data_IF_917166321578
#
_entry.id   IF_917166321578
#
_cell.length_a   1.000
_cell.length_b   1.000
_cell.length_c   1.000
_cell.angle_alpha   90.00
_cell.angle_beta   90.00
_cell.angle_gamma   90.00
#
_symmetry.space_group_name_H-M   'P 1'
#
loop_
_entity.id
_entity.type
_entity.pdbx_description
1 polymer ?
#
# COMPACT_ATOMS: atom_id res chain seq x y z
N UNK A 1 -4.88 12.99 -2.39
CA UNK A 1 -5.40 11.84 -3.01
C UNK A 1 -4.87 12.49 -4.38
N UNK A 2 -4.35 11.19 -5.27
CA UNK A 2 -3.80 11.63 -6.47
C UNK A 2 -4.89 10.90 -7.50
N UNK A 3 -5.38 11.66 -8.51
CA UNK A 3 -5.72 11.14 -9.46
C UNK A 3 -4.98 10.65 -10.66
N UNK A 4 -5.95 9.32 -11.23
CA UNK A 4 -5.24 8.62 -12.04
C UNK A 4 -5.52 8.66 -13.68
N UNK A 5 -4.32 8.89 -14.37
CA UNK A 5 -4.79 9.75 -15.76
C UNK A 5 -4.10 8.33 -16.57
N UNK A 6 -3.65 8.30 -17.37
CA UNK A 6 -3.26 7.88 -18.51
C UNK A 6 -2.05 8.73 -18.59
N UNK A 7 -0.95 8.38 -18.77
CA UNK A 7 0.51 9.53 -19.05
C UNK A 7 1.61 8.82 -19.49
N UNK A 8 2.57 9.33 -20.12
CA UNK A 8 4.00 8.94 -20.20
C UNK A 8 4.61 8.33 -18.94
N UNK A 9 5.26 7.83 -19.03
CA UNK A 9 6.55 7.25 -18.29
C UNK A 9 7.07 8.32 -17.88
N UNK A 10 7.59 9.04 -16.73
CA UNK A 10 8.25 10.09 -15.57
C UNK A 10 8.94 9.63 -14.59
N UNK A 11 10.77 10.18 -15.06
CA UNK A 11 11.75 9.96 -15.10
C UNK A 11 11.82 10.42 -13.16
N UNK A 12 12.27 9.39 -12.57
CA UNK A 12 12.16 9.83 -11.17
C UNK A 12 13.42 11.00 -11.01
N UNK A 13 13.06 11.81 -9.53
CA UNK A 13 13.77 12.68 -9.80
C UNK A 13 15.85 12.01 -9.05
N UNK A 14 16.35 12.67 -9.16
CA UNK A 14 17.50 11.91 -8.71
C UNK A 14 18.03 11.97 -7.52
N UNK A 15 17.47 12.05 -6.72
CA UNK A 15 17.53 11.76 -5.44
C UNK A 15 16.02 10.75 -4.70
N UNK A 16 14.75 10.37 -5.95
CA UNK A 16 13.85 10.10 -5.24
C UNK A 16 14.04 8.39 -4.83
N UNK A 17 13.17 8.32 -3.99
CA UNK A 17 13.57 6.79 -3.27
C UNK A 17 12.12 6.19 -4.29
N UNK A 18 12.21 5.58 -4.94
CA UNK A 18 11.49 4.59 -5.72
C UNK A 18 11.32 3.45 -5.57
N UNK A 19 9.70 2.97 -5.26
CA UNK A 19 9.38 1.84 -4.84
C UNK A 19 8.21 0.97 -5.55
N UNK A 20 7.65 -0.09 -5.58
CA UNK A 20 6.33 -0.25 -6.35
C UNK A 20 5.15 0.00 -4.95
N UNK A 21 4.26 0.48 -5.81
CA UNK A 21 2.62 0.91 -5.60
C UNK A 21 2.29 -0.30 -5.59
N UNK A 22 1.36 -0.57 -4.63
CA UNK A 22 0.28 -1.77 -4.73
C UNK A 22 -1.02 -1.18 -4.02
N UNK A 23 -1.78 -0.57 -4.81
CA UNK A 23 -3.27 -0.39 -4.87
C UNK A 23 -4.27 -0.89 -3.67
N UNK A 24 -4.27 -1.25 -2.41
CA UNK A 24 -5.25 -2.17 -1.49
C UNK A 24 -6.34 -0.96 -1.53
N UNK A 25 -7.32 -2.00 -1.52
CA UNK A 25 -9.14 -1.72 -1.25
C UNK A 25 -9.28 -1.18 0.69
N UNK A 26 -8.01 -1.33 1.06
CA UNK A 26 -7.93 -1.65 2.58
C UNK A 26 -6.64 -0.63 2.48
N UNK A 27 -6.80 0.02 3.60
CA UNK A 27 -5.64 0.56 4.54
C UNK A 27 -5.12 -0.03 5.80
N UNK A 28 -4.47 -0.49 5.95
CA UNK A 28 -3.63 -1.53 7.17
C UNK A 28 -2.62 -0.51 8.50
N UNK A 29 -2.85 -0.91 9.16
CA UNK A 29 -1.67 -0.10 10.40
C UNK A 29 -0.84 -0.59 10.46
N UNK A 30 0.54 0.54 10.96
CA UNK A 30 2.06 0.13 11.17
C UNK A 30 1.85 -1.60 12.59
N UNK A 31 2.38 -2.43 12.67
CA UNK A 31 2.19 -3.66 13.17
C UNK A 31 1.48 -4.78 12.42
N UNK A 32 0.52 -4.46 11.49
CA UNK A 32 -0.47 -4.91 11.00
C UNK A 32 -0.06 -6.17 10.40
N UNK A 33 -0.13 -7.62 10.13
CA UNK A 33 -0.19 -8.15 9.22
C UNK A 33 -0.70 -8.28 7.95
N UNK A 34 -0.28 -8.41 6.98
CA UNK A 34 -0.66 -8.48 5.47
C UNK A 34 -0.37 -9.90 4.35
N UNK A 35 -1.53 -10.50 4.68
CA UNK A 35 -1.45 -11.45 3.63
C UNK A 35 -1.95 -11.36 2.18
N UNK A 36 -1.17 -11.35 1.16
CA UNK A 36 -1.62 -10.98 -0.07
C UNK A 36 -1.60 -12.19 -1.16
N UNK A 37 -3.01 -12.45 -1.70
CA UNK A 37 -2.68 -13.90 -2.70
C UNK A 37 -2.28 -13.27 -3.86
N UNK A 38 -1.44 -13.81 -4.69
CA UNK A 38 -0.87 -13.31 -5.76
C UNK A 38 -1.32 -13.83 -6.82
N UNK A 39 -2.05 -13.24 -8.05
CA UNK A 39 -3.41 -13.89 -8.99
C UNK A 39 -2.55 -13.59 -10.25
N UNK A 40 -2.79 -12.25 -10.18
CA UNK A 40 -2.46 -11.13 -11.55
C UNK A 40 -1.12 -11.56 -11.99
N UNK A 41 -0.66 -11.15 -13.42
CA UNK A 41 0.59 -11.58 -14.00
C UNK A 41 1.21 -10.23 -13.49
N UNK A 42 0.54 -8.77 -13.30
CA UNK A 42 1.62 -7.48 -12.76
C UNK A 42 2.17 -7.90 -11.63
N UNK A 43 1.48 -8.16 -10.58
CA UNK A 43 2.01 -8.70 -9.57
C UNK A 43 3.14 -9.58 -9.05
N UNK A 44 3.24 -10.47 -10.33
CA UNK A 44 3.73 -12.13 -10.07
C UNK A 44 5.57 -11.21 -10.42
N UNK A 45 5.67 -10.39 -11.60
CA UNK A 45 6.54 -9.22 -11.72
C UNK A 45 6.89 -8.65 -10.98
N UNK A 46 6.24 -7.56 -10.02
CA UNK A 46 6.74 -7.60 -9.01
C UNK A 46 7.37 -8.31 -7.85
N UNK A 47 6.83 -9.63 -7.43
CA UNK A 47 7.74 -10.36 -6.80
C UNK A 47 8.49 -11.19 -7.11
N UNK A 48 8.69 -11.52 -8.77
CA UNK A 48 10.19 -11.55 -8.94
C UNK A 48 11.09 -10.39 -9.17
N UNK A 49 10.71 -9.44 -9.23
CA UNK A 49 11.50 -8.05 -9.38
C UNK A 49 12.01 -7.85 -8.06
N UNK A 50 11.40 -8.44 -6.44
CA UNK A 50 11.66 -8.48 -5.14
C UNK A 50 12.98 -9.63 -5.02
N UNK A 51 12.77 -10.44 -5.94
CA UNK A 51 13.80 -11.89 -5.58
C UNK A 51 15.02 -11.24 -6.15
N UNK A 52 15.17 -10.86 -7.42
CA UNK A 52 15.79 -10.00 -8.08
C UNK A 52 16.77 -9.78 -7.94
N UNK A 53 15.89 -7.93 -7.45
CA UNK A 53 16.98 -6.74 -7.09
C UNK A 53 17.24 -6.78 -5.47
N UNK A 54 16.51 -7.98 -5.05
CA UNK A 54 16.92 -8.21 -3.04
C UNK A 54 16.30 -6.95 -1.91
N UNK A 55 15.02 -5.79 -3.39
CA UNK A 55 14.33 -5.07 -2.37
C UNK A 55 13.33 -5.95 -1.93
N UNK A 56 12.69 -5.34 -0.40
CA UNK A 56 11.58 -6.37 -0.26
C UNK A 56 10.24 -5.23 0.52
N UNK A 57 10.45 -4.13 -0.27
CA UNK A 57 9.68 -3.37 0.42
C UNK A 57 8.62 -2.70 -0.52
N UNK A 58 7.39 -2.27 -0.47
CA UNK A 58 6.57 -1.38 -1.18
C UNK A 58 5.73 -0.98 -0.37
N UNK A 59 4.82 0.13 -1.13
CA UNK A 59 3.91 1.29 -0.48
C UNK A 59 2.72 0.85 -1.26
N UNK A 60 1.93 0.54 -0.18
CA UNK A 60 0.01 0.33 -0.54
C UNK A 60 -0.69 1.21 0.52
N UNK A 61 -1.19 1.99 -0.79
CA UNK A 61 -1.74 3.17 -0.44
C UNK A 61 -3.16 2.96 -1.00
N UNK A 62 -4.07 3.14 0.27
CA UNK A 62 -5.78 2.80 0.00
C UNK A 62 -6.13 4.10 -1.56
N UNK A 63 -6.34 2.83 -2.57
CA UNK A 63 -6.84 3.32 -3.72
C UNK A 63 -8.56 2.76 -3.70
N UNK A 64 -9.16 3.89 -5.02
CA UNK A 64 -10.43 3.71 -5.30
C UNK A 64 -9.93 3.32 -6.56
N UNK A 65 -9.54 2.14 -7.34
CA UNK A 65 -9.45 1.27 -8.51
C UNK A 65 -10.70 0.61 -8.43
N UNK A 66 -10.87 0.76 -9.93
CA UNK A 66 -11.78 -0.64 -10.36
C UNK A 66 -11.06 -2.24 -10.72
N UNK A 67 -11.48 -2.99 -9.92
CA UNK A 67 -11.01 -4.15 -9.57
C UNK A 67 -11.11 -5.01 -10.73
N UNK A 68 -11.84 -4.60 -11.83
CA UNK A 68 -12.41 -5.69 -12.90
C UNK A 68 -12.40 -4.92 -14.15
N UNK A 69 -11.26 -5.09 -15.22
CA UNK A 69 -10.72 -5.01 -16.53
C UNK A 69 -10.19 -3.26 -15.81
N UNK A 70 -9.03 -2.96 -16.83
CA UNK A 70 -8.77 -1.36 -16.86
C UNK A 70 -9.38 -0.61 -16.38
N UNK A 71 -9.33 0.35 -15.84
CA UNK A 71 -10.30 1.29 -15.59
C UNK A 71 -10.34 1.64 -16.97
N UNK A 72 -11.48 2.38 -17.70
CA UNK A 72 -11.42 3.05 -18.99
C UNK A 72 -11.66 4.71 -18.68
N UNK A 73 -11.09 5.25 -19.82
CA UNK A 73 -11.32 6.55 -19.86
C UNK A 73 -12.62 7.06 -19.15
N UNK A 74 -13.46 6.32 -19.62
CA UNK A 74 -15.08 6.31 -18.78
C UNK A 74 -15.06 6.18 -17.54
N UNK A 75 -14.73 5.71 -16.41
CA UNK A 75 -14.06 5.22 -15.25
C UNK A 75 -14.49 6.74 -14.51
N UNK A 76 -15.43 7.32 -13.98
CA UNK A 76 -15.57 8.55 -13.00
C UNK A 76 -13.91 8.99 -12.59
N UNK A 77 -13.70 10.35 -12.43
CA UNK A 77 -12.44 10.33 -11.92
C UNK A 77 -12.39 10.28 -10.29
N UNK A 78 -13.39 10.41 -10.03
CA UNK A 78 -13.76 9.98 -7.98
C UNK A 78 -13.49 8.11 -7.98
N UNK A 79 -13.57 7.60 -8.93
CA UNK A 79 -13.00 6.01 -8.65
C UNK A 79 -11.64 5.86 -9.45
N UNK A 80 -11.06 6.78 -9.85
CA UNK A 80 -9.70 6.72 -10.08
C UNK A 80 -8.61 7.66 -9.64
N UNK A 81 -9.03 7.15 -8.11
CA UNK A 81 -8.33 8.18 -7.00
C UNK A 81 -7.30 6.90 -6.09
N UNK A 82 -5.85 7.48 -6.08
CA UNK A 82 -5.08 6.88 -4.94
C UNK A 82 -4.75 7.85 -4.25
N UNK A 83 -5.14 7.44 -2.71
CA UNK A 83 -4.37 7.75 -1.55
C UNK A 83 -2.84 8.23 -1.63
N UNK A 84 -2.31 9.76 -1.64
CA UNK A 84 -1.07 9.73 -1.20
C UNK A 84 -0.06 9.18 -0.05
N UNK A 85 -0.87 9.19 0.95
CA UNK A 85 -0.15 8.42 2.54
C UNK A 85 -0.78 6.90 2.10
N UNK A 86 -0.15 5.90 2.65
CA UNK A 86 -0.15 4.26 2.45
C UNK A 86 0.31 3.38 3.47
N UNK A 87 0.59 2.72 3.82
CA UNK A 87 1.37 1.52 4.21
C UNK A 87 2.60 1.08 3.51
N UNK A 88 3.46 1.29 4.49
CA UNK A 88 4.57 0.51 4.09
C UNK A 88 4.57 -0.81 4.50
N UNK A 89 4.72 -1.60 3.50
CA UNK A 89 4.73 -3.28 3.86
C UNK A 89 5.92 -3.94 3.13
N UNK A 90 6.83 -4.53 4.28
CA UNK A 90 7.90 -5.03 4.07
C UNK A 90 6.92 -6.57 3.88
N UNK A 91 8.00 -6.85 2.91
CA UNK A 91 7.99 -8.50 2.71
C UNK A 91 8.37 -9.86 3.65
N UNK A 92 8.23 -10.20 4.10
CA UNK A 92 8.70 -11.57 5.17
C UNK A 92 8.89 -12.64 4.85
N UNK A 93 7.81 -13.05 3.81
CA UNK A 93 7.93 -14.65 3.53
C UNK A 93 6.78 -14.38 2.21
N UNK A 94 7.53 -15.38 1.24
CA UNK A 94 6.88 -15.62 0.03
C UNK A 94 6.84 -17.27 -0.23
N UNK A 95 5.83 -17.69 -0.44
CA UNK A 95 5.77 -19.07 -0.87
C UNK A 95 4.69 -19.23 -1.94
N UNK A 96 5.84 -19.95 -2.55
CA UNK A 96 5.03 -20.63 -4.01
C UNK A 96 3.87 -21.61 -3.81
N UNK A 97 2.41 -21.29 -4.34
CA UNK A 97 1.74 -22.41 -3.80
C UNK A 97 0.69 -22.96 -5.59
N UNK A 98 1.18 -22.60 -6.43
CA UNK A 98 0.88 -22.77 -7.62
C UNK A 98 0.39 -24.33 -7.70
N UNK A 99 1.15 -25.34 -7.31
CA UNK A 99 0.65 -26.73 -7.91
C UNK A 99 -0.93 -26.86 -6.32
N UNK A 100 -0.58 -26.55 -5.53
CA UNK A 100 -1.75 -26.42 -4.73
C UNK A 100 -3.10 -25.88 -4.64
N UNK A 101 -3.07 -24.85 -5.79
CA UNK A 101 -4.35 -23.93 -5.83
C UNK A 101 -4.40 -24.00 -7.41
N UNK A 102 -4.21 -25.48 -8.11
CA UNK A 102 -4.82 -25.42 -9.37
C UNK A 102 -3.75 -24.08 -10.54
N UNK A 103 -3.10 -24.10 -10.03
CA UNK A 103 -2.46 -23.03 -11.00
C UNK A 103 -3.75 -21.70 -10.78
N UNK A 104 -4.33 -21.32 -10.11
CA UNK A 104 -5.21 -20.00 -10.03
C UNK A 104 -4.26 -18.80 -9.39
N UNK A 105 -3.59 -19.62 -7.76
CA UNK A 105 -2.69 -18.76 -7.15
C UNK A 105 -1.09 -18.84 -7.48
N UNK A 106 -0.52 -17.88 -7.71
CA UNK A 106 1.51 -18.22 -8.00
C UNK A 106 1.82 -18.18 -6.86
N UNK A 107 1.62 -17.34 -5.74
CA UNK A 107 2.60 -16.74 -4.64
C UNK A 107 1.19 -16.23 -3.64
N UNK A 108 1.96 -16.66 -2.28
CA UNK A 108 1.45 -16.32 -1.30
C UNK A 108 2.33 -15.38 -0.59
N UNK A 109 1.91 -13.99 -0.53
CA UNK A 109 3.53 -12.64 0.04
C UNK A 109 2.48 -12.56 1.52
N UNK A 110 3.34 -13.17 2.63
CA UNK A 110 3.55 -12.54 3.78
C UNK A 110 4.20 -10.99 4.24
N UNK A 111 3.37 -10.00 4.39
CA UNK A 111 3.58 -8.98 4.64
C UNK A 111 3.57 -8.25 6.03
N UNK A 112 4.54 -7.63 6.38
CA UNK A 112 4.02 -6.66 7.98
C UNK A 112 4.36 -5.04 7.62
N UNK A 113 3.30 -4.38 8.10
CA UNK A 113 3.15 -2.96 7.53
C UNK A 113 4.46 -2.41 9.14
N UNK A 114 5.41 -1.83 8.31
CA UNK A 114 6.76 -1.46 8.70
C UNK A 114 6.35 0.15 9.10
N UNK A 115 5.56 0.47 8.94
CA UNK A 115 5.15 1.94 8.87
C UNK A 115 4.18 2.78 7.92
N UNK A 116 4.33 4.43 7.79
CA UNK A 116 3.83 4.85 6.39
C UNK A 116 4.54 5.31 5.53
N UNK A 117 4.25 5.58 4.19
CA UNK A 117 4.84 6.32 3.45
C UNK A 117 4.19 7.10 2.19
N UNK A 118 4.58 8.33 1.83
CA UNK A 118 3.72 9.25 1.19
C UNK A 118 4.23 9.07 0.31
N UNK A 119 3.39 8.94 -1.06
CA UNK A 119 3.31 9.20 -2.31
C UNK A 119 3.68 10.47 -2.74
N UNK A 120 4.48 10.88 -3.52
CA UNK A 120 5.13 12.05 -4.20
C UNK A 120 4.49 12.12 -5.54
N UNK A 121 4.97 10.97 -6.35
CA UNK A 121 4.20 10.98 -7.48
C UNK A 121 4.29 9.38 -7.99
N UNK A 122 3.55 9.33 -9.43
CA UNK A 122 3.62 8.18 -9.92
C UNK A 122 4.46 7.81 -11.47
N UNK A 123 5.25 7.66 -11.77
CA UNK A 123 6.53 7.39 -12.49
C UNK A 123 5.69 6.40 -13.81
N UNK A 124 4.98 5.44 -13.80
CA UNK A 124 4.03 4.53 -15.01
C UNK A 124 2.76 4.48 -14.97
N UNK A 125 1.83 6.15 -15.07
CA UNK A 125 0.53 6.05 -14.96
C UNK A 125 -0.39 5.23 -15.69
N UNK A 126 0.27 4.85 -16.70
CA UNK A 126 -0.19 3.91 -17.51
C UNK A 126 -0.28 2.35 -17.14
N UNK A 127 0.55 2.33 -16.34
CA UNK A 127 0.36 0.77 -15.84
C UNK A 127 -0.93 0.57 -15.02
N UNK A 128 -1.64 1.36 -14.78
CA UNK A 128 -3.18 1.34 -13.79
C UNK A 128 -3.90 1.04 -14.56
N UNK A 129 -3.71 1.63 -16.38
CA UNK A 129 -4.79 1.58 -17.35
C UNK A 129 -4.76 0.37 -18.22
N UNK A 130 -3.50 -0.53 -18.22
CA UNK A 130 -3.01 -1.49 -19.32
C UNK A 130 -3.18 -2.63 -18.87
N UNK A 131 -3.94 -3.47 -19.90
CA UNK A 131 -4.36 -4.83 -19.33
C UNK A 131 -3.97 -5.46 -20.61
N UNK A 132 -3.85 -6.97 -20.64
CA UNK A 132 -3.53 -7.82 -21.65
C UNK A 132 -4.94 -8.22 -22.69
N UNK A 133 -4.71 -8.91 -23.44
CA UNK A 133 -6.17 -9.93 -24.22
C UNK A 133 -7.37 -10.47 -23.13
N UNK A 134 -6.47 -10.71 -21.97
CA UNK A 134 -7.47 -11.27 -21.26
C UNK A 134 -8.18 -10.69 -19.78
N UNK A 135 -8.07 -8.86 -19.67
CA UNK A 135 -8.43 -8.48 -19.34
C UNK A 135 -6.98 -7.81 -17.47
N UNK A 136 -6.41 -8.59 -17.81
CA UNK A 136 -5.30 -8.79 -16.82
C UNK A 136 -4.30 -7.66 -16.56
N UNK A 137 -3.99 -7.36 -15.73
CA UNK A 137 -2.66 -5.87 -15.53
C UNK A 137 -1.80 -6.32 -16.06
N UNK A 138 -0.94 -5.90 -17.01
CA UNK A 138 0.33 -6.08 -17.74
C UNK A 138 1.96 -6.07 -16.76
N UNK A 139 1.68 -4.77 -16.23
CA UNK A 139 2.56 -3.97 -15.17
C UNK A 139 2.17 -3.48 -13.81
N UNK A 140 3.08 -3.38 -12.87
CA UNK A 140 2.90 -3.43 -11.72
C UNK A 140 3.42 -1.12 -11.26
N UNK A 141 2.90 -0.55 -10.58
CA UNK A 141 2.78 0.80 -10.61
C UNK A 141 4.05 0.75 -9.77
N UNK A 142 4.61 2.02 -9.97
CA UNK A 142 5.87 2.59 -9.37
C UNK A 142 5.63 4.06 -9.39
N UNK A 143 6.48 4.30 -8.24
CA UNK A 143 6.22 6.05 -7.95
C UNK A 143 7.48 6.14 -7.15
N UNK A 144 7.34 7.40 -6.85
CA UNK A 144 8.33 7.74 -5.94
C UNK A 144 7.84 8.46 -4.66
N UNK A 145 8.53 7.61 -3.51
CA UNK A 145 7.83 7.54 -1.85
C UNK A 145 8.49 8.19 -1.35
N UNK A 146 8.20 8.72 0.21
CA UNK A 146 8.96 9.43 0.95
C UNK A 146 8.78 8.93 2.31
N UNK A 147 9.58 8.27 2.73
CA UNK A 147 9.19 6.99 4.15
C UNK A 147 8.75 7.94 5.33
N UNK A 148 7.82 8.20 6.23
CA UNK A 148 6.97 9.18 6.99
C UNK A 148 7.93 8.28 8.03
N UNK A 149 8.61 9.28 9.13
CA UNK A 149 8.61 9.09 10.49
C UNK A 149 7.83 8.79 11.03
N UNK A 150 7.60 7.23 11.83
CA UNK A 150 6.29 7.34 13.03
C UNK A 150 6.80 7.81 14.11
N UNK A 151 6.26 9.29 14.45
CA UNK A 151 6.11 9.75 15.81
C UNK A 151 5.95 8.39 16.64
N UNK A 152 6.76 8.22 17.34
CA UNK A 152 6.47 7.58 18.59
C UNK A 152 5.07 8.24 19.35
N UNK A 153 4.15 7.88 19.23
CA UNK A 153 2.81 7.85 19.26
C UNK A 153 2.89 8.48 21.09
N UNK A 154 3.21 9.53 21.82
CA UNK A 154 3.15 9.99 23.31
C UNK A 154 1.98 9.48 23.62
N UNK A 155 2.05 7.93 24.03
CA UNK A 155 0.42 7.82 24.69
C UNK A 155 1.06 7.78 26.48
N UNK A 156 1.15 9.24 26.82
CA UNK A 156 0.88 9.67 28.43
C UNK A 156 -0.31 8.80 28.43
N UNK A 157 -0.16 7.50 28.82
CA UNK A 157 -1.22 7.09 29.71
C UNK A 157 -1.43 7.93 30.81
N UNK A 158 -2.72 9.01 30.44
CA UNK A 158 -3.59 9.26 31.35
C UNK A 158 -4.33 8.07 32.49
N UNK A 159 -3.22 7.58 33.40
CA UNK A 159 -3.31 6.81 34.22
C UNK A 159 -4.59 7.35 35.58
N UNK A 160 -5.99 6.51 35.07
CA UNK A 160 -6.46 6.11 36.16
C UNK A 160 -6.90 7.84 37.03
N UNK A 161 -8.44 8.07 36.84
CA UNK A 161 -9.15 8.98 37.80
C UNK A 161 -8.96 8.26 39.50
N UNK A 162 -9.49 8.92 40.42
CA UNK A 162 -10.27 9.17 41.20
C UNK A 162 -9.36 9.63 42.67
N UNK A 163 -9.62 11.08 43.02
CA UNK A 163 -9.64 11.27 44.40
C UNK A 163 -10.61 12.73 44.33
N UNK A 164 -12.05 12.15 44.88
CA UNK A 164 -12.92 12.90 45.50
C UNK A 164 -12.63 13.69 46.77
N UNK A 165 -12.69 15.45 46.37
CA UNK A 165 -12.34 15.87 48.08
C UNK A 165 -13.30 15.54 48.90
N UNK A 166 -13.51 14.61 49.41
CA UNK A 166 -14.74 14.72 51.22
C UNK A 166 -14.40 16.52 51.95
N UNK A 167 -15.25 17.20 51.22
CA UNK A 167 -14.98 18.24 52.47
C UNK A 167 -15.63 18.46 53.97
N UNK A 168 -14.62 18.17 54.52
CA UNK A 168 -14.95 18.47 56.18
C UNK A 168 -15.77 19.71 56.11
N UNK A 169 -16.87 19.20 56.91
CA UNK A 169 -17.75 20.41 57.47
C UNK A 169 -17.16 20.52 59.19
N UNK A 170 -15.99 21.74 58.82
CA UNK A 170 -15.77 22.41 60.56
C UNK A 170 -16.35 24.04 59.97
N UNK A 171 -16.87 24.70 60.73
CA UNK A 171 -17.21 25.13 61.72
C UNK A 171 -17.07 26.00 62.60
N UNK A 172 -17.93 27.73 62.47
CA UNK A 172 -17.26 28.89 63.06
C UNK A 172 -18.98 28.87 62.87
#
# INVERSE_FOLDING_TARGET
RLEMQKGPEVAPAANAKVMPIFPLRTLEWPGSIVQLKIIEPAHRRLYEDFLMKGTRYLMAPLALLPNTAAPSEDTPAEQRQVCTVGALLKLNDLKEVSEQTDGVVKYKARHTVVGRARLRGILNPSAAFEVDDYGAKIDYLRGEVEILPDDEIGLQAGAGRRGVPTAELQGS
#
